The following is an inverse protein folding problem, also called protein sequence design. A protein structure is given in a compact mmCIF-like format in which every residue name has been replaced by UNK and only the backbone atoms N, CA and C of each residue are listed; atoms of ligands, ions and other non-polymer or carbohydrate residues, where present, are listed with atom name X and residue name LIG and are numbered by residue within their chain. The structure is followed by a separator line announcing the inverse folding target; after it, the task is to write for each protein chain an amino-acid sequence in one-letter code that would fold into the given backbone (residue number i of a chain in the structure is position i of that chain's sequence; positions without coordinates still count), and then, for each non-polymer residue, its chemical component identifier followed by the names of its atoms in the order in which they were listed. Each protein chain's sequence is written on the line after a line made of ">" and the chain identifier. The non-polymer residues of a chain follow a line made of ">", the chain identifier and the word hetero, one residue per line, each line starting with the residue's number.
data_IF_779364769550
#
_entry.id   IF_779364769550
#
_cell.length_a   1.000
_cell.length_b   1.000
_cell.length_c   1.000
_cell.angle_alpha   90.00
_cell.angle_beta   90.00
_cell.angle_gamma   90.00
#
_symmetry.space_group_name_H-M   'P 1'
#
loop_
_entity.id
_entity.type
_entity.pdbx_description
1 polymer ?
#
# COMPACT_ATOMS: atom_id res chain seq x y z
N UNK A 1 14.31 7.23 -13.78
CA UNK A 1 14.58 5.98 -13.79
C UNK A 1 13.78 5.69 -12.41
N UNK A 2 14.28 6.08 -11.10
CA UNK A 2 13.56 5.81 -9.81
C UNK A 2 12.27 5.71 -9.57
N UNK A 3 11.31 7.05 -10.01
CA UNK A 3 9.97 7.13 -10.46
C UNK A 3 9.47 5.36 -10.31
N UNK A 4 9.86 5.06 -11.76
CA UNK A 4 9.31 3.95 -12.76
C UNK A 4 9.56 2.85 -12.10
N UNK A 5 10.36 1.88 -11.57
CA UNK A 5 10.83 1.27 -10.82
C UNK A 5 10.05 1.61 -9.22
N UNK A 6 9.84 2.23 -8.64
CA UNK A 6 8.87 2.64 -7.74
C UNK A 6 7.44 2.32 -8.04
N UNK A 7 7.14 2.62 -8.96
CA UNK A 7 5.62 2.15 -9.82
C UNK A 7 5.73 0.95 -9.77
N UNK A 8 6.42 0.36 -10.51
CA UNK A 8 6.41 -1.31 -10.44
C UNK A 8 6.27 -2.56 -9.51
N UNK A 9 7.71 -1.56 -8.37
CA UNK A 9 7.87 -2.44 -7.25
C UNK A 9 5.94 -2.26 -6.61
N UNK A 10 5.52 -1.38 -6.94
CA UNK A 10 3.99 -0.96 -6.09
C UNK A 10 2.69 -1.53 -6.44
N UNK A 11 3.09 -1.58 -8.04
CA UNK A 11 1.98 -2.24 -8.46
C UNK A 11 2.46 -4.07 -8.46
N UNK A 12 3.60 -4.24 -8.67
CA UNK A 12 3.90 -5.91 -8.40
C UNK A 12 3.28 -6.00 -6.68
N UNK A 13 3.73 -4.99 -5.84
CA UNK A 13 3.29 -5.83 -4.27
C UNK A 13 1.47 -5.32 -4.44
N UNK A 14 0.86 -4.78 -4.67
CA UNK A 14 -0.41 -4.50 -5.01
C UNK A 14 -1.31 -5.96 -5.47
N UNK A 15 -0.69 -6.29 -6.39
CA UNK A 15 -1.15 -7.47 -7.15
C UNK A 15 -1.33 -8.56 -6.59
N UNK A 16 0.20 -8.97 -5.45
CA UNK A 16 0.93 -10.49 -4.71
C UNK A 16 -0.62 -9.81 -3.22
N UNK A 17 -0.97 -8.35 -2.93
CA UNK A 17 -1.75 -8.51 -1.88
C UNK A 17 -2.95 -8.44 -1.86
N UNK A 18 -3.48 -7.90 -3.05
CA UNK A 18 -4.87 -8.45 -2.94
C UNK A 18 -4.99 -9.96 -3.43
N UNK A 19 -4.23 -10.85 -3.80
CA UNK A 19 -4.71 -12.27 -4.29
C UNK A 19 -4.64 -12.72 -3.13
N UNK A 20 -3.61 -12.21 -1.80
CA UNK A 20 -3.55 -13.04 -0.83
C UNK A 20 -4.68 -12.45 0.15
N UNK A 21 -4.72 -11.20 -0.02
CA UNK A 21 -6.25 -11.06 0.86
C UNK A 21 -8.02 -11.42 0.17
N UNK A 22 -7.93 -11.84 -1.06
CA UNK A 22 -8.61 -12.25 -1.53
C UNK A 22 -8.92 -13.87 -1.44
N UNK A 23 -7.74 -14.62 -1.52
CA UNK A 23 -7.14 -16.21 -1.18
C UNK A 23 -7.91 -15.94 0.25
N UNK A 24 -7.29 -15.64 1.18
CA UNK A 24 -7.31 -15.46 2.88
C UNK A 24 -9.09 -15.33 3.23
N UNK A 25 -9.64 -14.08 2.54
CA UNK A 25 -10.98 -13.83 2.47
C UNK A 25 -11.86 -15.04 2.42
N UNK A 26 -11.70 -15.79 1.51
CA UNK A 26 -12.67 -16.66 0.82
C UNK A 26 -12.25 -18.34 1.82
N UNK A 27 -11.48 -17.94 2.49
CA UNK A 27 -11.30 -19.27 3.75
C UNK A 27 -12.11 -18.46 4.44
N UNK A 28 -12.29 -17.29 4.90
CA UNK A 28 -12.67 -16.77 6.37
C UNK A 28 -14.10 -16.19 5.74
N UNK A 29 -14.33 -15.69 5.08
CA UNK A 29 -16.41 -15.66 4.10
C UNK A 29 -16.63 -16.92 5.13
N UNK A 30 -16.76 -17.73 5.37
CA UNK A 30 -17.12 -18.67 5.88
C UNK A 30 -17.44 -18.45 7.53
N UNK A 31 -16.57 -17.88 8.17
CA UNK A 31 -16.18 -18.12 9.61
C UNK A 31 -17.62 -16.87 10.20
N UNK A 32 -17.46 -16.60 11.42
CA UNK A 32 -18.51 -15.52 12.36
C UNK A 32 -18.49 -14.15 11.38
N UNK A 33 -19.66 -13.18 11.21
CA UNK A 33 -19.38 -12.37 11.08
C UNK A 33 -18.13 -10.87 11.14
N UNK A 34 -18.31 -10.86 12.78
CA UNK A 34 -17.31 -10.03 13.11
C UNK A 34 -15.83 -10.46 13.02
N UNK A 35 -15.27 -11.34 12.47
CA UNK A 35 -14.25 -12.03 11.96
C UNK A 35 -13.88 -11.33 10.54
N UNK A 36 -14.43 -11.24 9.53
CA UNK A 36 -14.69 -10.90 8.53
C UNK A 36 -14.40 -9.56 8.95
N UNK A 37 -15.41 -9.02 9.24
CA UNK A 37 -15.16 -7.18 9.90
C UNK A 37 -13.85 -6.96 10.39
N UNK A 38 -13.06 -7.63 11.44
CA UNK A 38 -11.86 -7.32 11.66
C UNK A 38 -11.03 -7.15 10.65
N UNK A 39 -10.87 -8.27 9.83
CA UNK A 39 -10.08 -9.08 8.55
C UNK A 39 -9.93 -7.68 7.62
N UNK A 40 -11.03 -7.36 7.19
CA UNK A 40 -11.18 -6.98 6.13
C UNK A 40 -11.03 -5.09 6.76
N UNK A 41 -10.94 -4.56 7.94
CA UNK A 41 -10.58 -3.57 8.44
C UNK A 41 -9.03 -3.45 8.84
N UNK A 42 -8.48 -4.29 9.15
CA UNK A 42 -7.05 -4.89 8.75
C UNK A 42 -6.28 -4.95 7.65
N UNK A 43 -6.97 -5.54 6.22
CA UNK A 43 -6.61 -5.30 5.16
C UNK A 43 -6.51 -4.41 4.30
N UNK A 44 -7.57 -3.34 4.51
CA UNK A 44 -8.19 -2.11 4.60
C UNK A 44 -6.97 -1.05 4.88
N UNK A 45 -6.34 -1.03 5.79
CA UNK A 45 -5.07 -0.43 6.70
C UNK A 45 -3.77 -0.76 6.07
N UNK A 46 -3.63 -2.16 5.80
CA UNK A 46 -2.50 -2.53 6.23
C UNK A 46 -1.93 -2.21 4.76
N UNK A 47 -1.98 -2.24 3.74
CA UNK A 47 -1.61 -1.49 2.38
C UNK A 47 -1.59 -0.25 2.30
N UNK A 48 -1.73 0.50 3.32
CA UNK A 48 -0.97 2.14 3.29
C UNK A 48 0.34 1.55 3.82
N UNK A 49 0.73 0.63 4.36
CA UNK A 49 2.13 0.68 5.28
C UNK A 49 3.32 0.45 4.38
N UNK A 50 2.94 0.13 2.99
CA UNK A 50 4.37 0.19 1.69
C UNK A 50 3.96 1.80 1.11
N UNK A 51 3.33 1.90 1.41
CA UNK A 51 2.96 3.39 0.39
C UNK A 51 3.53 4.65 0.93
N UNK A 52 3.94 4.69 2.48
CA UNK A 52 4.65 5.83 3.30
C UNK A 52 6.34 5.42 2.58
N UNK A 53 6.82 4.62 2.43
CA UNK A 53 8.17 4.06 2.51
C UNK A 53 8.61 4.65 1.02
N UNK A 54 7.79 4.50 0.05
CA UNK A 54 7.51 4.43 -1.24
C UNK A 54 8.25 5.64 -1.62
N UNK A 55 6.48 6.49 -1.21
CA UNK A 55 6.00 8.10 -0.80
C UNK A 55 7.44 8.51 -0.84
N UNK A 56 7.76 8.33 0.49
CA UNK A 56 9.43 9.29 0.85
C UNK A 56 10.32 9.25 -0.01
N UNK A 57 10.78 8.09 -0.67
CA UNK A 57 11.60 7.43 -1.54
C UNK A 57 11.56 7.82 -2.85
N UNK A 58 9.89 8.42 -3.23
CA UNK A 58 10.13 8.78 -4.64
C UNK A 58 10.33 10.54 -4.12
N UNK A 59 10.14 10.84 -3.20
CA UNK A 59 10.06 12.65 -3.22
C UNK A 59 11.25 13.26 -2.22
N UNK A 60 12.14 12.00 -1.70
CA UNK A 60 13.65 12.56 -1.25
C UNK A 60 14.43 13.26 -1.98
N UNK A 61 14.11 13.40 -3.03
CA UNK A 61 15.31 14.36 -4.32
C UNK A 61 14.59 15.70 -4.46
N UNK A 62 13.20 15.58 -4.42
CA UNK A 62 12.48 17.31 -4.48
C UNK A 62 13.43 18.43 -3.40
N UNK A 63 14.05 19.23 -4.48
CA UNK A 63 14.83 20.64 -3.76
C UNK A 63 13.89 21.35 -3.19
N UNK A 64 14.15 21.70 -2.04
CA UNK A 64 13.45 22.85 -1.10
C UNK A 64 13.31 23.90 -2.09
N UNK A 65 12.07 24.41 -2.09
CA UNK A 65 11.58 25.71 -3.14
C UNK A 65 12.56 26.48 -2.94
N UNK A 66 13.54 27.75 -3.56
CA UNK A 66 14.10 28.68 -2.90
C UNK A 66 13.14 29.48 -2.06
N UNK A 67 13.89 29.96 -0.91
CA UNK A 67 13.39 30.83 -0.26
C UNK A 67 13.27 32.26 -0.66
N UNK A 68 13.78 32.68 -1.95
CA UNK A 68 13.96 33.71 -2.60
C UNK A 68 11.89 33.98 -3.66
N UNK A 69 11.39 33.57 -2.98
CA UNK A 69 9.99 33.17 -4.17
C UNK A 69 8.53 33.47 -2.96
N UNK A 70 9.24 34.00 -1.87
CA UNK A 70 7.83 33.61 -0.61
C UNK A 70 8.42 34.85 -0.04
#
# INVERSE_FOLDING_TARGET
>A
MRKLFGMFILLTFLAIYILAVVSLGARIAESHWAINLVFYSIAGVAWAFPLKPLMLWMHANDKPLPSSEL
#
